data_IF_599429152911
#
_entry.id   IF_599429152911
#
_cell.length_a   1.000
_cell.length_b   1.000
_cell.length_c   1.000
_cell.angle_alpha   90.00
_cell.angle_beta   90.00
_cell.angle_gamma   90.00
#
_symmetry.space_group_name_H-M   'P 1'
#
loop_
_entity.id
_entity.type
_entity.pdbx_description
1 polymer ?
#
# COMPACT_ATOMS: atom_id res chain seq x y z
N UNK A 1 -22.95 7.33 8.56
CA UNK A 1 -21.81 8.02 8.18
C UNK A 1 -20.70 8.37 9.04
N UNK A 2 -21.38 8.24 10.13
CA UNK A 2 -20.61 8.49 11.73
C UNK A 2 -19.67 7.07 11.38
N UNK A 3 -20.45 6.37 11.94
CA UNK A 3 -19.43 4.54 11.81
C UNK A 3 -18.66 4.85 10.60
N UNK A 4 -18.83 4.77 9.45
CA UNK A 4 -18.02 4.93 8.08
C UNK A 4 -16.71 5.90 8.14
N UNK A 5 -17.05 7.35 8.55
CA UNK A 5 -15.34 7.99 8.48
C UNK A 5 -14.79 8.03 9.97
N UNK A 6 -15.31 7.80 11.21
CA UNK A 6 -14.75 7.47 12.77
C UNK A 6 -14.46 6.01 12.40
N UNK A 7 -14.54 4.38 11.69
CA UNK A 7 -13.93 3.60 11.56
C UNK A 7 -12.56 4.09 10.76
N UNK A 8 -12.84 4.25 9.54
CA UNK A 8 -11.80 4.98 8.31
C UNK A 8 -10.71 5.61 8.94
N UNK A 9 -10.87 6.48 9.82
CA UNK A 9 -9.79 7.74 10.51
C UNK A 9 -9.16 6.74 11.88
N UNK A 10 -10.20 6.00 13.07
CA UNK A 10 -9.39 4.74 13.63
C UNK A 10 -8.41 3.90 12.82
N UNK A 11 -8.72 3.32 11.70
CA UNK A 11 -7.99 2.22 10.81
C UNK A 11 -6.73 2.96 10.39
N UNK A 12 -7.00 4.41 9.89
CA UNK A 12 -5.80 4.74 9.62
C UNK A 12 -4.85 4.97 10.65
N UNK A 13 -5.19 5.80 11.84
CA UNK A 13 -4.08 6.09 13.40
C UNK A 13 -3.39 5.17 13.61
N UNK A 14 -4.65 3.71 14.41
CA UNK A 14 -4.21 2.86 14.25
C UNK A 14 -2.59 2.22 13.49
N UNK A 15 -3.16 2.03 12.69
CA UNK A 15 -2.25 0.88 11.44
C UNK A 15 -1.22 1.83 10.64
N UNK A 16 -0.95 2.94 10.67
CA UNK A 16 0.00 4.23 10.35
C UNK A 16 0.87 4.63 11.44
N UNK A 17 0.47 4.63 12.79
CA UNK A 17 1.02 4.64 14.03
C UNK A 17 1.43 3.22 14.16
N UNK A 18 1.20 1.71 14.12
CA UNK A 18 1.71 0.67 14.26
C UNK A 18 3.01 0.66 13.08
N UNK A 19 2.60 1.18 11.78
CA UNK A 19 3.73 1.27 11.20
C UNK A 19 4.97 2.29 11.18
N UNK A 20 4.84 3.64 11.78
CA UNK A 20 5.57 4.54 12.23
C UNK A 20 6.70 4.02 13.27
N UNK A 21 5.83 2.87 14.69
CA UNK A 21 7.08 1.93 15.37
C UNK A 21 7.68 1.20 14.89
N UNK A 22 7.33 0.35 14.12
CA UNK A 22 7.94 -0.53 13.13
C UNK A 22 9.48 -0.05 12.35
N UNK A 23 9.10 1.50 11.59
CA UNK A 23 9.68 1.65 10.68
C UNK A 23 10.99 2.54 12.00
N UNK A 24 10.64 3.14 13.07
CA UNK A 24 11.32 3.71 14.23
C UNK A 24 12.55 1.99 14.98
N UNK A 25 11.83 1.24 14.82
CA UNK A 25 12.36 0.32 15.27
C UNK A 25 13.77 -0.33 14.59
N UNK A 26 12.94 -0.62 13.27
CA UNK A 26 13.90 -0.64 11.90
C UNK A 26 15.26 -0.23 12.17
N UNK A 27 14.80 1.24 11.97
CA UNK A 27 15.91 2.55 12.26
C UNK A 27 17.00 2.17 13.16
N UNK A 28 16.65 1.89 14.78
CA UNK A 28 17.47 1.82 15.54
C UNK A 28 18.29 -0.21 15.11
N UNK A 29 17.82 -0.81 14.42
CA UNK A 29 18.39 -1.78 14.33
C UNK A 29 19.41 -1.50 13.07
N UNK A 30 19.21 -0.41 12.55
CA UNK A 30 20.58 0.10 11.29
C UNK A 30 19.49 -0.40 10.21
N UNK A 31 18.39 -0.45 9.99
CA UNK A 31 17.63 -0.82 8.68
C UNK A 31 16.75 0.12 7.97
N UNK A 32 16.95 0.71 6.71
CA UNK A 32 16.15 1.66 6.51
C UNK A 32 15.18 0.95 5.96
N UNK A 33 14.19 0.95 6.65
CA UNK A 33 12.78 0.79 6.18
C UNK A 33 11.71 1.67 5.30
N UNK A 34 11.06 1.15 4.40
CA UNK A 34 9.92 1.86 3.23
C UNK A 34 9.25 2.58 4.32
N UNK A 35 8.63 3.81 4.34
CA UNK A 35 7.63 4.14 4.77
C UNK A 35 6.34 3.80 4.32
N UNK A 36 5.21 3.68 5.41
CA UNK A 36 3.80 2.57 4.83
C UNK A 36 2.61 3.74 4.45
N UNK A 37 2.81 5.14 5.02
CA UNK A 37 1.46 6.01 4.52
C UNK A 37 2.09 6.97 4.35
N UNK A 38 2.06 7.98 3.38
CA UNK A 38 1.93 8.86 2.53
C UNK A 38 0.63 9.93 2.13
N UNK A 39 0.42 10.50 3.55
CA UNK A 39 -1.34 11.47 3.25
C UNK A 39 -1.71 10.94 2.26
N UNK A 40 -2.61 9.59 1.72
CA UNK A 40 -3.57 9.16 1.57
C UNK A 40 -4.80 9.96 1.56
N UNK A 41 -5.58 10.28 2.31
CA UNK A 41 -6.48 11.25 1.79
C UNK A 41 -6.84 11.97 1.22
N UNK A 42 -5.34 13.00 1.14
CA UNK A 42 -5.45 14.04 -0.21
C UNK A 42 -5.11 13.48 -1.52
N UNK A 43 -5.07 11.99 -1.70
CA UNK A 43 -4.59 11.68 -3.36
C UNK A 43 -6.21 12.12 -4.57
N UNK A 44 -5.87 12.79 -5.18
CA UNK A 44 -6.68 12.95 -6.18
C UNK A 44 -7.34 12.08 -7.01
N UNK A 45 -7.16 10.88 -6.94
CA UNK A 45 -7.70 9.56 -7.37
C UNK A 45 -7.21 8.57 -7.03
N UNK A 46 -8.40 7.29 -6.99
CA UNK A 46 -7.81 5.42 -6.51
C UNK A 46 -5.84 5.45 -7.00
N UNK A 47 -5.87 5.83 -7.79
CA UNK A 47 -4.82 5.41 -8.65
C UNK A 47 -3.53 5.84 -7.53
N UNK A 48 -3.58 6.88 -7.06
CA UNK A 48 -2.61 8.64 -6.21
C UNK A 48 -3.42 7.71 -4.75
N UNK A 49 -4.12 7.38 -4.35
CA UNK A 49 -4.42 6.68 -3.26
C UNK A 49 -3.55 5.36 -2.79
N UNK A 50 -3.61 4.37 -3.98
CA UNK A 50 -3.03 3.07 -3.80
C UNK A 50 -1.48 3.26 -3.98
N UNK A 51 -1.29 4.55 -4.34
CA UNK A 51 0.44 4.74 -4.22
C UNK A 51 1.13 5.32 -2.79
N UNK A 52 0.12 5.86 -1.81
CA UNK A 52 0.16 6.70 -1.16
C UNK A 52 -0.60 5.57 0.26
N UNK A 53 -1.09 4.60 0.22
CA UNK A 53 -1.85 3.97 1.20
C UNK A 53 -1.52 2.29 1.21
N UNK A 54 -0.80 2.14 2.95
CA UNK A 54 -0.16 1.11 3.28
C UNK A 54 0.78 0.51 2.01
N UNK A 55 2.28 1.53 1.10
CA UNK A 55 2.80 1.54 0.34
C UNK A 55 3.56 0.16 0.26
N UNK A 56 3.93 -0.17 0.88
CA UNK A 56 5.54 -1.30 0.94
C UNK A 56 4.00 -2.79 0.37
N UNK A 57 3.18 -2.97 0.70
CA UNK A 57 2.23 -4.28 0.27
C UNK A 57 1.29 -3.70 -0.34
N UNK A 58 1.44 -2.65 -0.89
CA UNK A 58 0.70 -2.61 -2.21
C UNK A 58 2.12 -2.46 -3.19
N UNK A 59 3.38 -2.12 -3.19
CA UNK A 59 4.21 -2.15 -4.34
C UNK A 59 4.26 -3.53 -4.23
N UNK A 60 4.56 -4.31 -3.33
CA UNK A 60 4.86 -6.14 -3.12
C UNK A 60 3.35 -6.15 -4.29
N UNK A 61 2.35 -6.47 -3.67
CA UNK A 61 1.35 -6.87 -4.61
C UNK A 61 1.15 -6.50 -5.90
N UNK A 62 1.66 -5.38 -6.60
CA UNK A 62 1.77 -4.56 -7.80
C UNK A 62 3.12 -5.81 -8.62
N UNK A 63 4.06 -5.72 -8.21
CA UNK A 63 5.07 -5.96 -8.80
C UNK A 63 5.29 -8.11 -8.90
N UNK A 64 5.55 -8.74 -7.40
CA UNK A 64 4.72 -9.95 -7.19
C UNK A 64 3.59 -10.56 -8.13
N UNK A 65 2.31 -10.14 -7.64
CA UNK A 65 1.34 -10.58 -7.84
C UNK A 65 0.74 -10.43 -9.26
N UNK A 66 0.60 -8.49 -9.33
CA UNK A 66 -0.12 -8.09 -10.61
C UNK A 66 0.82 -8.48 -11.60
N UNK A 67 1.69 -8.10 -12.00
CA UNK A 67 2.93 -7.99 -12.69
C UNK A 67 2.98 -9.07 -13.55
N UNK A 68 3.12 -10.24 -12.45
CA UNK A 68 3.68 -11.77 -12.59
C UNK A 68 2.25 -12.35 -13.46
N UNK A 69 1.09 -12.26 -13.26
CA UNK A 69 0.32 -12.74 -13.50
C UNK A 69 -0.34 -12.13 -14.78
N UNK A 70 0.46 -10.64 -15.20
CA UNK A 70 -0.01 -10.41 -16.92
C UNK A 70 0.60 -10.70 -17.38
N UNK A 71 2.20 -10.96 -16.92
CA UNK A 71 3.12 -11.72 -17.48
C UNK A 71 2.73 -12.90 -18.23
N UNK A 72 2.15 -13.46 -17.15
CA UNK A 72 2.09 -14.93 -17.65
C UNK A 72 0.79 -15.22 -18.59
N UNK A 73 -0.45 -14.61 -18.80
CA UNK A 73 -1.78 -14.29 -19.29
C UNK A 73 -1.21 -13.92 -20.53
N UNK A 74 -0.11 -12.75 -20.66
CA UNK A 74 0.59 -12.16 -21.77
C UNK A 74 1.23 -13.03 -22.79
N UNK A 75 1.73 -14.17 -22.24
CA UNK A 75 3.03 -15.37 -22.88
C UNK A 75 2.06 -16.39 -23.12
N UNK A 76 0.64 -16.53 -22.69
CA UNK A 76 0.00 -17.78 -22.69
C UNK A 76 -1.15 -17.30 -23.83
N UNK A 77 -0.93 -16.15 -24.42
CA UNK A 77 -1.77 -15.54 -25.28
C UNK A 77 -3.38 -15.68 -25.09
N UNK A 78 -3.61 -15.06 -23.57
CA UNK A 78 -4.91 -15.28 -22.65
C UNK A 78 -6.26 -13.94 -23.34
N UNK A 79 -4.71 -13.25 -23.79
CA UNK A 79 -5.31 -11.49 -23.87
C UNK A 79 -4.88 -11.14 -25.25
N UNK A 80 -5.36 -12.63 -26.70
CA UNK A 80 -5.37 -12.16 -27.92
C UNK A 80 -6.76 -12.03 -28.30
N UNK A 81 -6.85 -10.68 -28.68
CA UNK A 81 -8.29 -9.78 -29.83
C UNK A 81 -8.60 -11.22 -30.67
#
# INVERSE_FOLDING_TARGET
>A
LYYMYGYSLYLFFDFAGYSMFAIGVSYLMGIKSPENFNKPFISRNIKDFWNRWHMSLSFWFRDYVYMRFIFWMTKKKWIKN
#
